data_IF_603762941515
#
_entry.id   IF_603762941515
#
_cell.length_a   1.000
_cell.length_b   1.000
_cell.length_c   1.000
_cell.angle_alpha   90.00
_cell.angle_beta   90.00
_cell.angle_gamma   90.00
#
_symmetry.space_group_name_H-M   'P 1'
#
loop_
_entity.id
_entity.type
_entity.pdbx_description
1 polymer ?
#
# COMPACT_ATOMS: atom_id res chain seq x y z
N UNK A 1 77.99 -22.67 12.36
CA UNK A 1 76.42 -22.36 11.94
C UNK A 1 75.99 -23.70 12.53
N UNK A 2 74.91 -24.10 13.54
CA UNK A 2 74.40 -24.72 13.88
C UNK A 2 72.95 -24.35 13.66
N UNK A 3 72.24 -25.18 12.54
CA UNK A 3 70.36 -24.86 12.13
C UNK A 3 69.70 -25.91 13.29
N UNK A 4 69.72 -25.47 14.50
CA UNK A 4 68.42 -26.31 15.59
C UNK A 4 66.77 -26.33 14.55
N UNK A 5 66.89 -27.63 13.90
CA UNK A 5 65.62 -28.07 13.69
C UNK A 5 65.02 -28.49 14.48
N UNK A 6 63.53 -27.50 15.02
CA UNK A 6 62.80 -28.23 16.10
C UNK A 6 61.64 -28.96 15.72
N UNK A 7 62.02 -30.16 16.26
CA UNK A 7 61.40 -31.71 16.39
C UNK A 7 59.70 -31.41 16.52
N UNK A 8 59.52 -31.27 15.33
CA UNK A 8 58.16 -31.26 15.78
C UNK A 8 57.25 -32.51 15.90
N UNK A 9 56.68 -32.96 16.63
CA UNK A 9 56.16 -34.10 17.14
C UNK A 9 54.72 -34.34 16.18
N UNK A 10 54.80 -35.78 15.38
CA UNK A 10 53.66 -35.96 14.43
C UNK A 10 52.22 -35.99 15.41
N UNK A 11 52.13 -35.59 16.41
CA UNK A 11 51.19 -35.62 17.35
C UNK A 11 50.60 -34.30 16.66
N UNK A 12 51.23 -32.99 17.11
CA UNK A 12 51.40 -31.58 17.04
C UNK A 12 50.90 -31.59 15.67
N UNK A 13 51.92 -32.08 14.58
CA UNK A 13 51.04 -31.74 13.34
C UNK A 13 49.84 -32.17 13.12
N UNK A 14 49.25 -33.13 13.57
CA UNK A 14 47.87 -33.79 13.32
C UNK A 14 46.55 -32.99 14.16
N UNK A 15 47.14 -32.45 15.49
CA UNK A 15 46.31 -31.37 15.84
C UNK A 15 46.09 -29.92 15.30
N UNK A 16 47.09 -29.64 14.63
CA UNK A 16 47.38 -28.29 13.83
C UNK A 16 46.30 -29.03 12.35
N UNK A 17 47.07 -29.67 12.14
CA UNK A 17 45.96 -30.03 10.41
C UNK A 17 44.31 -29.97 10.71
N UNK A 18 43.92 -30.58 12.09
CA UNK A 18 42.41 -30.82 11.97
C UNK A 18 41.61 -29.84 12.84
N UNK A 19 42.57 -28.88 13.11
CA UNK A 19 42.30 -27.36 13.41
C UNK A 19 42.11 -26.79 12.50
N UNK A 20 42.55 -26.61 11.80
CA UNK A 20 42.95 -25.97 10.01
C UNK A 20 41.74 -26.55 9.50
N UNK A 21 41.89 -28.12 9.04
CA UNK A 21 40.57 -28.47 8.56
C UNK A 21 38.58 -28.16 9.59
N UNK A 22 39.09 -28.04 10.94
CA UNK A 22 37.49 -27.47 11.16
C UNK A 22 37.56 -26.06 10.85
N UNK A 23 38.46 -25.34 10.95
CA UNK A 23 38.39 -23.86 10.73
C UNK A 23 38.12 -23.41 10.05
N UNK A 24 38.36 -24.39 8.78
CA UNK A 24 38.23 -23.74 7.26
C UNK A 24 37.25 -24.47 6.77
N UNK A 25 36.50 -25.57 7.29
CA UNK A 25 34.90 -26.11 6.76
C UNK A 25 34.16 -25.58 7.49
N UNK A 26 34.47 -24.50 8.88
CA UNK A 26 33.60 -23.75 9.97
C UNK A 26 33.23 -22.51 8.68
N UNK A 27 34.73 -22.14 8.22
CA UNK A 27 34.40 -20.91 7.62
C UNK A 27 33.69 -20.97 6.40
N UNK A 28 33.72 -21.82 5.41
CA UNK A 28 33.24 -22.45 4.45
C UNK A 28 31.91 -22.06 5.15
N UNK A 29 31.25 -23.25 5.74
CA UNK A 29 29.84 -23.53 5.98
C UNK A 29 29.21 -22.01 6.17
N UNK A 30 29.87 -21.09 6.55
CA UNK A 30 29.63 -19.79 6.97
C UNK A 30 29.40 -18.81 5.81
N UNK A 31 30.46 -18.84 5.44
CA UNK A 31 30.05 -18.30 3.62
C UNK A 31 28.78 -19.38 2.72
N UNK A 32 29.30 -20.81 2.93
CA UNK A 32 27.40 -21.34 2.50
C UNK A 32 26.35 -20.77 2.88
N UNK A 33 26.28 -20.73 4.28
CA UNK A 33 25.02 -20.30 5.22
C UNK A 33 24.76 -18.77 5.12
N UNK A 34 25.83 -18.18 4.55
CA UNK A 34 25.49 -16.43 4.16
C UNK A 34 24.89 -16.35 2.69
N UNK A 35 24.29 -17.56 1.68
CA UNK A 35 24.16 -17.53 0.94
C UNK A 35 22.38 -17.93 0.83
N UNK A 36 21.54 -18.53 1.78
CA UNK A 36 20.38 -18.10 1.29
C UNK A 36 19.96 -17.23 0.63
N UNK A 37 20.10 -16.65 -0.82
CA UNK A 37 19.48 -16.04 -1.45
C UNK A 37 18.08 -16.31 -1.58
N UNK A 38 16.98 -15.34 -0.80
CA UNK A 38 15.77 -15.05 -0.68
C UNK A 38 15.67 -14.28 -2.54
N UNK A 39 15.45 -14.50 -3.31
CA UNK A 39 15.57 -13.99 -4.61
C UNK A 39 14.07 -12.38 -4.17
N UNK A 40 15.17 -11.23 -4.74
CA UNK A 40 14.48 -10.24 -4.58
C UNK A 40 13.32 -9.93 -4.94
N UNK A 41 12.08 -9.94 -4.25
CA UNK A 41 10.55 -9.70 -5.09
C UNK A 41 10.36 -9.21 -6.66
N UNK A 42 9.52 -10.21 -6.82
CA UNK A 42 9.28 -9.75 -8.75
C UNK A 42 8.42 -9.20 -8.77
N UNK A 43 8.13 -8.31 -9.15
CA UNK A 43 7.41 -7.67 -9.46
C UNK A 43 7.27 -6.55 -10.53
N UNK A 44 6.31 -5.86 -11.46
CA UNK A 44 6.51 -5.25 -12.22
C UNK A 44 5.84 -3.61 -11.95
N UNK A 45 5.21 -3.66 -10.89
CA UNK A 45 4.28 -1.94 -10.61
C UNK A 45 3.30 -1.88 -9.37
N UNK A 46 3.11 -0.93 -8.95
CA UNK A 46 2.41 -0.54 -7.64
C UNK A 46 1.04 -0.10 -8.17
N UNK A 47 0.19 -0.64 -7.67
CA UNK A 47 -1.47 -0.10 -7.68
C UNK A 47 -1.47 0.51 -6.54
N UNK A 48 -2.13 1.52 -6.38
CA UNK A 48 -2.55 2.96 -5.44
C UNK A 48 -3.77 2.59 -5.20
N UNK A 49 -4.20 2.09 -4.43
CA UNK A 49 -5.63 1.43 -4.18
C UNK A 49 -6.52 2.84 -3.16
N UNK A 50 -7.48 3.32 -3.32
CA UNK A 50 -8.58 4.52 -3.05
C UNK A 50 -9.96 4.03 -2.92
N UNK A 51 -10.45 3.62 -1.42
CA UNK A 51 -11.79 3.70 -1.50
C UNK A 51 -12.84 4.48 -0.90
N UNK A 52 -14.15 4.35 -1.22
CA UNK A 52 -14.59 5.31 -0.97
C UNK A 52 -15.92 5.19 0.33
N UNK A 53 -15.48 5.44 1.54
CA UNK A 53 -15.72 5.34 2.78
C UNK A 53 -17.33 4.73 3.11
N UNK A 54 -18.12 5.36 2.53
CA UNK A 54 -19.16 5.21 2.60
C UNK A 54 -19.90 3.42 1.83
N UNK A 55 -19.34 3.47 0.97
CA UNK A 55 -19.12 2.07 -0.16
C UNK A 55 -18.60 1.32 0.98
N UNK A 56 -17.51 1.09 1.16
CA UNK A 56 -17.13 0.42 2.26
C UNK A 56 -17.73 0.02 3.57
N UNK A 57 -18.27 0.91 3.99
CA UNK A 57 -19.48 0.73 5.22
C UNK A 57 -20.39 0.45 4.75
N UNK A 58 -21.08 0.61 3.49
CA UNK A 58 -22.27 -0.53 3.00
C UNK A 58 -22.10 -1.24 3.27
N UNK A 59 -21.27 -1.63 2.48
CA UNK A 59 -20.68 -3.30 2.09
C UNK A 59 -20.88 -3.81 3.68
N UNK A 60 -19.43 -3.61 4.18
CA UNK A 60 -19.79 -4.34 5.79
C UNK A 60 -21.15 -3.97 6.38
N UNK A 61 -21.53 -3.08 6.34
CA UNK A 61 -23.22 -3.25 7.40
C UNK A 61 -24.37 -4.14 6.66
N UNK A 62 -24.05 -4.53 5.39
CA UNK A 62 -24.79 -5.65 4.83
C UNK A 62 -24.88 -6.90 5.05
N UNK A 63 -23.21 -7.74 5.36
CA UNK A 63 -23.24 -8.44 5.41
C UNK A 63 -23.32 -9.11 6.93
N UNK A 64 -23.75 -8.26 8.07
CA UNK A 64 -23.95 -8.79 9.13
C UNK A 64 -25.21 -7.68 9.99
N UNK A 65 -25.91 -7.91 10.56
CA UNK A 65 -26.84 -7.07 11.84
C UNK A 65 -26.44 -6.53 12.25
N UNK A 66 -25.18 -6.41 13.29
CA UNK A 66 -24.60 -6.40 14.06
C UNK A 66 -23.36 -5.03 13.72
N UNK A 67 -23.04 -4.89 11.94
CA UNK A 67 -22.26 -4.70 11.68
C UNK A 67 -22.18 -3.40 11.64
N UNK A 68 -21.03 -2.11 12.14
CA UNK A 68 -21.17 -0.71 12.22
C UNK A 68 -19.65 -0.56 12.05
N UNK A 69 -19.80 0.84 11.49
CA UNK A 69 -18.77 1.19 10.82
C UNK A 69 -17.92 2.65 11.73
N UNK A 70 -16.84 2.70 11.70
CA UNK A 70 -16.13 4.09 12.18
C UNK A 70 -16.25 5.45 11.39
N UNK A 71 -16.35 6.01 12.33
CA UNK A 71 -16.44 7.64 11.80
C UNK A 71 -15.08 7.65 10.84
N UNK A 72 -15.58 8.56 9.64
CA UNK A 72 -14.92 8.33 8.50
C UNK A 72 -14.63 9.72 8.15
N UNK A 73 -13.70 10.39 7.61
CA UNK A 73 -13.73 11.85 7.01
C UNK A 73 -15.33 12.17 6.12
N UNK A 74 -15.68 12.71 5.76
CA UNK A 74 -17.09 13.37 5.15
C UNK A 74 -16.21 13.81 3.31
N UNK A 75 -16.97 13.13 2.71
CA UNK A 75 -16.54 13.51 1.34
C UNK A 75 -15.22 13.04 0.81
N UNK A 76 -14.19 12.31 1.15
CA UNK A 76 -13.21 11.84 0.92
C UNK A 76 -13.14 11.00 0.40
N UNK A 77 -12.13 10.38 -0.83
CA UNK A 77 -11.51 9.10 -0.67
C UNK A 77 -10.26 8.60 0.10
N UNK A 78 -10.42 7.50 0.78
CA UNK A 78 -9.19 6.99 1.46
C UNK A 78 -8.56 5.88 1.12
N UNK A 79 -7.19 6.06 1.60
CA UNK A 79 -6.17 4.50 1.04
C UNK A 79 -6.35 3.25 1.77
N UNK A 80 -7.03 2.42 0.70
CA UNK A 80 -6.92 1.22 1.14
C UNK A 80 -5.33 0.44 0.98
N UNK A 81 -4.45 0.93 0.05
CA UNK A 81 -3.30 0.34 0.30
C UNK A 81 -2.58 0.99 -1.30
N UNK A 82 -0.87 -0.04 -1.19
CA UNK A 82 -0.04 0.64 -2.06
C UNK A 82 0.59 -0.92 -2.32
N UNK A 83 0.36 -1.73 -3.53
CA UNK A 83 0.27 -3.10 -3.52
C UNK A 83 1.09 -3.39 -4.88
N UNK A 84 2.46 -3.54 -4.56
CA UNK A 84 3.33 -4.44 -5.64
C UNK A 84 2.62 -5.49 -6.45
N UNK A 85 2.24 -5.23 -7.39
CA UNK A 85 1.83 -5.96 -8.39
C UNK A 85 2.46 -6.34 -9.85
N UNK A 86 2.70 -7.96 -9.27
CA UNK A 86 3.31 -8.93 -10.81
C UNK A 86 1.99 -8.43 -12.13
N UNK A 87 2.55 -8.24 -13.52
CA UNK A 87 1.35 -8.28 -14.36
C UNK A 87 0.57 -9.59 -14.39
N UNK A 88 -0.35 -10.13 -14.66
CA UNK A 88 -1.57 -11.13 -15.13
C UNK A 88 -1.61 -11.54 -13.64
N UNK A 89 -1.19 -10.98 -12.30
CA UNK A 89 -1.21 -12.17 -11.31
C UNK A 89 -1.94 -10.62 -10.06
N UNK A 90 -2.67 -11.52 -9.25
CA UNK A 90 -3.11 -10.83 -7.63
C UNK A 90 -1.54 -10.90 -6.48
N UNK A 91 -0.55 -9.34 -6.56
CA UNK A 91 0.25 -9.72 -6.03
C UNK A 91 1.87 -9.71 -6.36
N UNK A 92 2.94 -9.71 -5.86
CA UNK A 92 3.36 -10.81 -4.77
C UNK A 92 2.64 -10.26 -3.44
N UNK A 93 3.08 -11.30 -2.17
CA UNK A 93 2.20 -10.28 -0.77
C UNK A 93 3.29 -11.24 -0.03
N UNK A 94 3.16 -10.59 1.05
CA UNK A 94 3.79 -11.38 2.54
C UNK A 94 5.77 -11.84 2.12
N UNK A 95 6.32 -10.93 1.37
CA UNK A 95 7.58 -11.21 0.96
C UNK A 95 8.42 -11.36 1.91
N UNK A 96 7.81 -10.84 2.98
CA UNK A 96 9.06 -10.90 4.05
C UNK A 96 8.07 -11.34 5.85
N UNK A 97 7.59 -12.95 5.42
CA UNK A 97 7.17 -12.80 6.88
C UNK A 97 7.21 -13.19 7.96
N UNK A 98 8.66 -13.03 8.04
CA UNK A 98 9.03 -12.86 9.49
C UNK A 98 9.57 -11.36 9.96
N UNK A 99 9.11 -10.41 8.99
CA UNK A 99 8.93 -9.28 9.17
C UNK A 99 7.60 -8.57 10.42
N UNK A 100 8.06 -8.07 11.21
CA UNK A 100 6.99 -7.70 12.51
C UNK A 100 6.60 -6.11 12.16
N UNK A 101 5.15 -5.60 12.11
CA UNK A 101 4.92 -4.58 12.14
C UNK A 101 5.45 -3.56 14.06
N UNK A 102 5.90 -2.66 13.62
CA UNK A 102 6.09 -1.67 14.70
C UNK A 102 5.26 -0.73 14.81
N UNK A 103 4.48 -0.82 15.85
CA UNK A 103 3.46 1.36 15.75
C UNK A 103 4.49 1.86 15.85
N UNK A 104 5.53 2.00 16.63
CA UNK A 104 6.65 3.18 16.93
C UNK A 104 7.35 3.55 15.41
N UNK A 105 7.66 2.71 14.58
CA UNK A 105 8.26 2.86 13.45
C UNK A 105 7.34 3.56 12.55
N UNK A 106 6.50 4.04 13.09
CA UNK A 106 4.89 4.84 12.21
C UNK A 106 5.11 6.03 13.27
N UNK A 107 5.56 6.46 14.33
CA UNK A 107 5.74 7.57 14.97
C UNK A 107 5.63 8.93 14.12
N UNK A 108 4.58 9.96 15.22
CA UNK A 108 4.62 11.09 14.35
C UNK A 108 3.31 11.51 13.14
N UNK A 109 2.97 10.24 12.34
CA UNK A 109 2.00 10.19 11.02
C UNK A 109 1.10 9.50 11.45
N UNK A 110 0.76 8.65 12.50
CA UNK A 110 -0.54 8.09 13.19
C UNK A 110 -1.68 9.03 12.71
N UNK A 111 -1.50 10.37 13.26
CA UNK A 111 -3.00 11.05 13.29
C UNK A 111 -3.46 11.36 11.89
N UNK A 112 -2.18 11.63 10.12
CA UNK A 112 -2.37 11.80 9.19
C UNK A 112 -3.41 10.31 9.06
N UNK A 113 -2.21 9.33 8.95
CA UNK A 113 -2.77 7.92 8.64
C UNK A 113 -4.50 7.50 9.27
N UNK A 114 -4.89 8.25 10.39
CA UNK A 114 -6.41 8.22 10.63
C UNK A 114 -7.09 8.99 10.05
N UNK A 115 -6.75 10.30 9.14
CA UNK A 115 -7.38 11.20 8.25
C UNK A 115 -7.36 9.89 6.75
N UNK A 116 -6.82 9.58 6.58
CA UNK A 116 -6.78 8.91 4.97
C UNK A 116 -6.20 7.49 4.53
N UNK A 117 -5.98 6.69 5.72
CA UNK A 117 -5.96 5.39 6.00
C UNK A 117 -6.19 4.79 7.21
N UNK A 118 -7.66 4.81 7.43
CA UNK A 118 -8.03 4.41 8.43
C UNK A 118 -8.95 3.22 8.22
N UNK A 119 -9.08 2.50 9.03
CA UNK A 119 -10.18 1.14 8.53
C UNK A 119 -11.38 1.96 8.80
N UNK A 120 -12.70 1.24 7.81
CA UNK A 120 -13.76 1.84 8.03
C UNK A 120 -14.76 0.97 8.99
N UNK A 121 -14.58 -0.64 9.37
CA UNK A 121 -15.45 -1.21 9.69
C UNK A 121 -14.95 -1.04 11.60
N UNK A 122 -15.87 -0.85 12.50
CA UNK A 122 -15.61 -1.07 13.80
C UNK A 122 -14.90 -1.87 14.28
N UNK A 123 -14.82 -3.34 13.57
CA UNK A 123 -14.74 -4.29 14.55
C UNK A 123 -12.88 -4.15 14.08
N UNK A 124 -12.54 -3.44 13.26
CA UNK A 124 -11.09 -3.84 12.98
C UNK A 124 -10.03 -2.60 14.04
N UNK A 125 -9.30 -3.16 14.71
CA UNK A 125 -8.17 -1.99 15.65
C UNK A 125 -7.14 -1.40 14.26
N UNK A 126 -6.98 0.04 14.47
CA UNK A 126 -5.60 0.77 13.34
C UNK A 126 -4.34 0.24 12.85
N UNK A 127 -4.12 -0.42 14.32
CA UNK A 127 -2.60 -1.04 14.06
C UNK A 127 -2.71 -2.33 13.21
N UNK A 128 -3.91 -3.40 13.85
CA UNK A 128 -4.08 -4.56 13.36
C UNK A 128 -4.01 -4.62 11.55
N UNK A 129 -4.92 -3.48 11.13
CA UNK A 129 -4.85 -2.84 9.32
C UNK A 129 -3.76 -2.57 9.20
N UNK A 130 -2.83 -1.78 9.62
CA UNK A 130 -2.04 -0.96 8.95
C UNK A 130 -0.45 -2.34 9.20
N UNK A 131 -0.67 -2.94 10.40
CA UNK A 131 0.45 -3.82 9.95
C UNK A 131 -0.05 -5.13 9.08
N UNK A 132 -1.45 -5.42 8.58
CA UNK A 132 -1.70 -6.50 7.49
C UNK A 132 -1.17 -5.92 6.24
N UNK A 133 -1.17 -4.14 5.73
CA UNK A 133 -0.91 -3.63 4.76
C UNK A 133 0.57 -3.04 4.61
N UNK A 134 1.47 -3.59 6.07
CA UNK A 134 2.88 -3.51 5.33
C UNK A 134 2.89 -4.71 5.47
N UNK A 135 2.73 -5.60 5.75
CA UNK A 135 3.46 -7.50 6.56
C UNK A 135 3.07 -7.52 4.68
N UNK A 136 1.69 -7.91 4.59
CA UNK A 136 1.45 -8.11 3.04
C UNK A 136 2.07 -7.43 2.06
N UNK A 137 2.03 -6.49 1.62
CA UNK A 137 2.29 -5.52 0.48
C UNK A 137 3.63 -4.73 0.93
N UNK A 138 4.08 -3.73 2.18
CA UNK A 138 4.76 -3.09 2.44
C UNK A 138 6.44 -4.26 2.00
N UNK A 139 6.32 -5.18 2.90
CA UNK A 139 7.32 -5.94 2.54
C UNK A 139 7.66 -6.03 1.29
N UNK A 140 6.78 -6.67 0.12
CA UNK A 140 7.29 -6.40 -1.17
C UNK A 140 7.69 -5.04 -1.81
N UNK A 141 7.51 -4.15 -1.25
CA UNK A 141 7.72 -2.81 -1.79
C UNK A 141 9.10 -2.63 -1.26
N UNK A 142 9.48 -2.49 -0.41
CA UNK A 142 10.34 -2.44 0.65
C UNK A 142 12.16 -2.76 -0.05
N UNK A 143 11.94 -3.27 -1.47
CA UNK A 143 13.18 -3.09 -2.58
C UNK A 143 13.33 -1.66 -2.81
N UNK A 144 12.13 -1.05 -2.90
CA UNK A 144 12.30 0.24 -3.50
C UNK A 144 13.05 1.35 -2.28
N UNK A 145 13.66 1.66 -2.29
CA UNK A 145 14.42 2.89 -1.34
C UNK A 145 13.33 3.91 -0.64
N UNK A 146 12.39 4.43 -1.51
CA UNK A 146 11.50 5.26 -1.06
C UNK A 146 10.27 4.44 -0.59
N UNK A 147 10.18 3.41 -0.29
CA UNK A 147 9.22 2.48 0.59
C UNK A 147 10.06 1.08 1.02
N UNK A 148 11.56 2.02 1.74
CA UNK A 148 12.33 0.83 2.52
C UNK A 148 11.52 0.34 3.32
N UNK A 149 11.34 1.33 4.44
CA UNK A 149 10.50 1.19 5.62
C UNK A 149 9.07 1.58 6.00
N UNK A 150 8.43 0.81 7.06
CA UNK A 150 7.02 1.33 7.51
C UNK A 150 6.83 2.37 7.66
N UNK A 151 7.90 3.51 7.67
CA UNK A 151 7.74 5.02 8.01
C UNK A 151 6.96 4.97 6.26
N UNK A 152 8.67 5.17 5.44
CA UNK A 152 8.55 5.60 4.05
C UNK A 152 7.32 4.49 3.76
N UNK A 153 6.96 3.86 3.71
CA UNK A 153 5.81 3.40 2.80
C UNK A 153 4.18 3.96 3.34
N UNK A 154 4.31 4.29 4.83
CA UNK A 154 3.13 5.18 5.00
C UNK A 154 3.15 6.56 4.64
N UNK A 155 4.31 6.89 4.85
CA UNK A 155 4.32 8.48 4.69
C UNK A 155 4.35 8.53 2.80
N UNK A 156 4.62 7.90 2.25
CA UNK A 156 4.20 7.85 0.74
C UNK A 156 3.10 7.42 0.23
N UNK A 157 2.58 6.61 1.11
CA UNK A 157 0.98 6.72 0.95
C UNK A 157 0.36 7.84 1.01
N UNK A 158 0.60 9.13 2.48
CA UNK A 158 0.17 9.97 2.84
C UNK A 158 0.41 10.64 1.28
N UNK A 159 1.54 11.43 0.80
CA UNK A 159 1.74 11.56 -0.63
C UNK A 159 1.18 11.69 -1.73
N UNK A 160 0.82 10.32 -1.58
CA UNK A 160 0.21 9.76 -2.74
C UNK A 160 -1.52 10.27 -2.81
N UNK A 161 -2.04 9.91 -1.53
CA UNK A 161 -3.40 10.71 -1.68
C UNK A 161 -3.80 12.25 -1.81
N UNK A 162 -2.41 12.99 -1.30
CA UNK A 162 -2.57 14.26 -1.32
C UNK A 162 -2.53 15.09 -2.97
N UNK A 163 -1.46 13.96 -3.86
CA UNK A 163 -1.52 14.38 -4.62
C UNK A 163 -2.21 13.97 -5.83
N UNK A 164 -3.14 12.66 -5.38
CA UNK A 164 -4.18 12.02 -6.02
C UNK A 164 -5.74 11.45 -5.69
N UNK A 165 -5.97 12.29 -4.86
CA UNK A 165 -6.97 11.98 -4.32
C UNK A 165 -8.26 11.93 -5.14
N UNK A 166 -8.72 10.51 -5.02
CA UNK A 166 -10.11 10.68 -6.28
C UNK A 166 -11.28 11.14 -6.39
N UNK A 167 -11.25 12.13 -5.33
CA UNK A 167 -12.62 12.83 -5.09
C UNK A 167 -12.06 14.21 -6.06
N UNK A 168 -10.70 15.15 -6.23
CA UNK A 168 -10.33 15.79 -6.42
C UNK A 168 -10.46 15.04 -7.81
N UNK A 169 -10.21 14.02 -8.88
CA UNK A 169 -9.97 13.77 -9.45
C UNK A 169 -11.37 13.37 -10.18
N UNK A 170 -12.55 12.65 -9.66
CA UNK A 170 -13.87 12.39 -10.52
C UNK A 170 -14.09 14.11 -10.07
N UNK A 171 -13.96 14.75 -9.51
CA UNK A 171 -15.13 15.85 -9.28
C UNK A 171 -14.16 16.66 -11.21
N UNK A 172 -13.30 17.07 -10.79
CA UNK A 172 -12.59 17.94 -12.21
C UNK A 172 -13.28 16.71 -13.91
N UNK A 173 -13.92 15.73 -13.62
CA UNK A 173 -14.39 14.72 -14.40
C UNK A 173 -16.05 15.18 -14.70
N UNK A 174 -16.46 15.85 -13.61
CA UNK A 174 -17.97 16.13 -13.11
C UNK A 174 -18.72 15.23 -12.28
N UNK A 175 -18.42 14.30 -11.90
CA UNK A 175 -18.83 13.15 -11.36
C UNK A 175 -18.49 13.36 -9.76
N UNK A 176 -19.58 13.21 -9.28
CA UNK A 176 -19.66 13.86 -7.67
C UNK A 176 -20.36 12.82 -6.87
N UNK A 177 -20.40 12.39 -5.76
CA UNK A 177 -21.01 11.27 -5.17
C UNK A 177 -22.79 11.56 -4.60
N UNK A 178 -23.54 10.70 -5.04
CA UNK A 178 -25.01 10.88 -4.58
C UNK A 178 -25.88 11.01 -5.95
N UNK A 179 -25.10 10.23 -7.22
CA UNK A 179 -25.23 10.20 -8.53
C UNK A 179 -25.01 8.35 -9.01
N UNK A 180 -25.16 7.96 -10.42
CA UNK A 180 -25.09 6.93 -10.88
C UNK A 180 -24.64 7.15 -12.42
N UNK A 181 -23.59 6.48 -12.75
CA UNK A 181 -22.84 6.44 -13.79
C UNK A 181 -22.31 5.31 -14.41
N UNK A 182 -22.55 5.19 -16.14
CA UNK A 182 -21.55 4.00 -16.05
C UNK A 182 -20.46 4.34 -16.04
N UNK A 183 -19.91 2.85 -15.79
CA UNK A 183 -18.59 2.79 -15.78
C UNK A 183 -17.55 3.43 -16.46
N UNK A 184 -17.38 3.32 -17.85
CA UNK A 184 -16.88 4.02 -19.05
C UNK A 184 -16.50 5.44 -19.22
N UNK A 185 -17.90 5.74 -18.01
CA UNK A 185 -17.97 7.56 -17.42
C UNK A 185 -16.92 7.96 -16.53
N UNK A 186 -17.18 6.71 -15.75
CA UNK A 186 -16.18 6.86 -14.37
C UNK A 186 -14.44 6.79 -14.78
N UNK A 187 -14.36 5.77 -15.68
CA UNK A 187 -13.23 5.37 -16.21
C UNK A 187 -12.32 6.31 -16.76
N UNK A 188 -13.38 6.82 -18.20
CA UNK A 188 -12.89 7.91 -19.09
C UNK A 188 -12.58 9.15 -18.44
N UNK A 189 -13.42 9.66 -17.42
CA UNK A 189 -13.09 10.73 -16.65
C UNK A 189 -11.50 10.73 -15.95
N UNK A 190 -11.42 9.97 -15.29
CA UNK A 190 -10.30 9.26 -14.76
C UNK A 190 -9.19 9.53 -15.53
N UNK A 191 -9.19 8.84 -16.80
CA UNK A 191 -8.11 8.39 -18.11
C UNK A 191 -7.84 10.30 -18.02
N UNK A 192 -9.00 11.10 -18.70
CA UNK A 192 -9.34 12.62 -19.15
C UNK A 192 -8.08 13.43 -17.95
N UNK A 193 -8.47 12.90 -17.03
CA UNK A 193 -7.96 14.31 -15.90
C UNK A 193 -6.38 13.80 -15.40
N UNK A 194 -5.77 12.46 -15.48
CA UNK A 194 -4.81 11.80 -15.32
C UNK A 194 -4.40 11.44 -16.52
N UNK A 195 -4.18 11.48 -17.51
CA UNK A 195 -4.30 10.46 -18.86
C UNK A 195 -3.01 9.45 -18.64
N UNK A 196 -3.56 8.56 -17.56
CA UNK A 196 -3.57 7.20 -17.47
C UNK A 196 -4.37 6.58 -17.29
N UNK A 197 -4.35 5.07 -17.46
CA UNK A 197 -5.82 4.13 -17.60
C UNK A 197 -5.76 3.32 -15.94
N UNK A 198 -6.97 3.95 -15.53
CA UNK A 198 -7.31 2.87 -14.03
C UNK A 198 -7.68 1.97 -13.31
N UNK A 199 -8.10 1.41 -12.27
CA UNK A 199 -8.79 0.27 -12.30
C UNK A 199 -9.99 1.00 -11.72
N UNK A 200 -11.48 0.46 -12.18
CA UNK A 200 -12.64 0.77 -11.25
C UNK A 200 -13.25 -0.44 -10.93
N UNK A 201 -13.92 -0.53 -9.68
CA UNK A 201 -13.82 -1.41 -8.57
C UNK A 201 -15.33 -1.52 -8.29
N UNK A 202 -16.17 -2.15 -8.02
CA UNK A 202 -17.58 -2.18 -7.49
C UNK A 202 -17.50 -3.45 -6.57
N UNK A 203 -18.23 -3.43 -5.59
CA UNK A 203 -19.47 -4.38 -5.14
C UNK A 203 -20.66 -4.77 -5.98
N UNK A 204 -21.88 -5.65 -5.72
CA UNK A 204 -22.91 -5.95 -6.15
C UNK A 204 -23.92 -5.87 -4.75
N UNK A 205 -24.28 -5.07 -4.35
CA UNK A 205 -25.11 -4.85 -3.35
C UNK A 205 -26.61 -6.60 -2.96
N UNK A 206 -27.10 -6.61 -1.78
CA UNK A 206 -28.21 -7.97 -1.98
C UNK A 206 -29.43 -7.41 -2.52
N UNK A 207 -29.35 -6.16 -3.54
CA UNK A 207 -30.40 -5.90 -4.03
C UNK A 207 -30.09 -5.83 -5.54
N UNK A 208 -28.76 -6.53 -6.00
CA UNK A 208 -27.91 -6.68 -7.20
C UNK A 208 -27.88 -5.06 -8.29
N UNK A 209 -27.71 -4.01 -7.11
CA UNK A 209 -27.45 -2.73 -7.42
C UNK A 209 -25.49 -2.77 -6.81
N UNK A 210 -24.80 -2.26 -8.30
CA UNK A 210 -24.00 -2.43 -8.09
C UNK A 210 -23.36 -0.78 -7.63
N UNK A 211 -22.16 -0.89 -7.01
CA UNK A 211 -21.99 0.72 -6.26
C UNK A 211 -20.22 0.54 -6.23
N UNK A 212 -20.04 1.97 -6.80
CA UNK A 212 -18.50 2.19 -7.12
C UNK A 212 -17.70 1.75 -5.50
N UNK A 213 -16.79 1.01 -5.50
CA UNK A 213 -15.34 1.04 -4.12
C UNK A 213 -14.48 1.45 -4.21
N UNK A 214 -13.93 1.23 -5.22
CA UNK A 214 -12.45 1.49 -5.41
C UNK A 214 -12.06 2.27 -6.38
N UNK A 215 -11.00 3.36 -6.84
CA UNK A 215 -10.86 3.91 -8.06
C UNK A 215 -9.33 3.50 -7.34
N UNK A 216 -8.55 2.83 -8.34
CA UNK A 216 -6.95 2.26 -7.97
C UNK A 216 -6.20 2.89 -9.87
N UNK A 217 -5.17 3.50 -9.47
CA UNK A 217 -4.00 4.11 -9.82
C UNK A 217 -2.68 3.61 -10.17
N UNK A 218 -2.13 3.29 -11.06
CA UNK A 218 -1.08 2.63 -11.17
C UNK A 218 0.47 3.48 -11.30
N UNK A 219 1.61 3.03 -10.77
CA UNK A 219 2.86 3.51 -11.01
C UNK A 219 4.17 2.71 -10.76
N UNK A 220 4.84 3.49 -12.00
CA UNK A 220 6.34 2.76 -11.81
C UNK A 220 6.73 2.48 -10.89
N UNK A 221 8.26 1.64 -10.87
CA UNK A 221 9.05 1.31 -9.71
C UNK A 221 9.70 2.59 -8.97
N UNK A 222 10.02 3.78 -10.21
CA UNK A 222 10.24 5.19 -9.95
C UNK A 222 9.37 6.29 -9.21
N UNK A 223 7.79 5.36 -9.30
CA UNK A 223 7.13 6.50 -8.57
C UNK A 223 6.24 7.25 -9.77
N UNK A 224 6.77 7.26 -10.80
CA UNK A 224 5.68 7.88 -11.86
C UNK A 224 3.99 7.17 -12.18
N UNK A 225 3.18 8.04 -12.44
CA UNK A 225 2.27 7.38 -12.63
C UNK A 225 1.73 6.96 -14.50
N UNK A 226 1.61 5.46 -14.18
CA UNK A 226 1.49 4.60 -15.11
C UNK A 226 0.21 3.87 -16.01
N UNK A 227 0.16 3.50 -16.77
CA UNK A 227 -1.13 2.85 -17.12
C UNK A 227 -1.49 1.40 -16.41
N UNK A 228 -2.30 1.53 -15.77
CA UNK A 228 -2.45 -0.21 -15.17
C UNK A 228 -2.81 -1.45 -16.56
N UNK A 229 -2.88 -1.21 -17.71
CA UNK A 229 -2.85 -2.17 -18.39
C UNK A 229 -2.09 -3.30 -18.20
N UNK A 230 -2.86 -4.69 -18.14
CA UNK A 230 -2.18 -5.99 -17.62
C UNK A 230 -2.18 -6.38 -16.28
N UNK A 231 -2.75 -5.32 -15.54
CA UNK A 231 -2.89 -5.21 -14.27
C UNK A 231 -4.51 -6.71 -14.45
N UNK A 232 -4.88 -7.35 -13.10
CA UNK A 232 -6.40 -7.65 -12.71
C UNK A 232 -6.61 -7.33 -11.98
N UNK A 233 -8.21 -7.17 -11.60
CA UNK A 233 -8.86 -6.68 -11.09
C UNK A 233 -9.34 -7.77 -10.55
N UNK A 234 -9.26 -8.30 -9.47
CA UNK A 234 -9.88 -9.85 -8.82
C UNK A 234 -11.12 -9.10 -8.17
N UNK A 235 -12.07 -9.95 -8.39
CA UNK A 235 -13.13 -9.70 -7.67
C UNK A 235 -12.88 -10.90 -5.97
N UNK A 236 -12.87 -10.31 -5.07
CA UNK A 236 -13.23 -11.52 -3.84
C UNK A 236 -11.59 -12.46 -3.51
N UNK A 237 -10.47 -12.07 -4.69
CA UNK A 237 -9.29 -12.98 -4.47
C UNK A 237 -9.12 -13.87 -5.58
N UNK A 238 -10.43 -14.25 -5.90
CA UNK A 238 -10.12 -15.21 -7.01
C UNK A 238 -9.25 -14.40 -8.37
N UNK A 239 -8.56 -15.84 -9.10
CA UNK A 239 -8.11 -15.10 -10.23
C UNK A 239 -9.28 -15.25 -11.44
N UNK A 240 -8.90 -13.92 -12.34
CA UNK A 240 -10.02 -14.10 -13.34
C UNK A 240 -9.90 -15.38 -14.20
N UNK A 241 -11.16 -15.97 -15.20
CA UNK A 241 -10.97 -17.23 -15.82
C UNK A 241 -10.71 -15.70 -17.31
N UNK A 242 -9.99 -17.09 -18.23
CA UNK A 242 -9.26 -17.02 -19.16
C UNK A 242 -10.18 -16.18 -20.54
N UNK A 243 -11.53 -16.31 -20.54
CA UNK A 243 -12.23 -15.54 -21.00
C UNK A 243 -12.45 -14.00 -21.17
N UNK A 244 -12.38 -13.72 -19.44
CA UNK A 244 -12.26 -11.88 -19.16
C UNK A 244 -11.04 -11.45 -19.84
N UNK A 245 -10.05 -12.47 -20.41
CA UNK A 245 -8.80 -11.57 -20.55
C UNK A 245 -8.81 -11.13 -22.22
N UNK A 246 -9.94 -10.56 -22.59
CA UNK A 246 -10.56 -10.15 -24.67
C UNK A 246 -10.98 -8.73 -24.46
N UNK A 247 -11.06 -7.58 -23.93
CA UNK A 247 -11.47 -6.90 -23.65
C UNK A 247 -10.85 -5.40 -22.66
N UNK A 248 -10.39 -4.52 -23.53
CA UNK A 248 -9.41 -3.49 -22.76
C UNK A 248 -10.03 -3.21 -21.62
N UNK A 249 -11.14 -2.91 -21.44
CA UNK A 249 -11.86 -2.57 -20.09
C UNK A 249 -12.33 -3.66 -19.36
N UNK A 250 -12.71 -4.65 -19.61
CA UNK A 250 -12.85 -5.70 -19.06
C UNK A 250 -11.82 -6.67 -17.65
N UNK A 251 -10.43 -6.22 -17.90
CA UNK A 251 -9.46 -6.86 -17.29
C UNK A 251 -8.93 -5.69 -16.24
N UNK A 252 -9.47 -4.07 -16.68
CA UNK A 252 -9.77 -3.05 -15.14
C UNK A 252 -10.60 -2.50 -14.75
N UNK A 253 -11.99 -4.04 -14.54
CA UNK A 253 -12.92 -3.58 -13.75
C UNK A 253 -13.43 -4.90 -13.37
N UNK A 254 -14.25 -4.72 -12.52
CA UNK A 254 -15.08 -5.68 -12.03
C UNK A 254 -16.63 -5.71 -11.96
N UNK A 255 -17.15 -4.59 -12.65
CA UNK A 255 -17.99 -3.40 -12.44
C UNK A 255 -19.03 -4.31 -13.70
N UNK A 256 -20.24 -4.25 -13.54
CA UNK A 256 -20.76 -4.78 -14.59
C UNK A 256 -21.12 -3.80 -15.47
N UNK A 257 -20.79 -3.72 -16.29
CA UNK A 257 -20.36 -3.14 -17.50
C UNK A 257 -21.91 -2.35 -18.01
N UNK A 258 -23.06 -3.08 -18.60
CA UNK A 258 -24.25 -2.67 -19.05
C UNK A 258 -25.09 -2.23 -17.52
N UNK A 259 -24.57 -1.92 -16.11
CA UNK A 259 -25.33 -1.55 -15.24
C UNK A 259 -25.09 0.00 -14.84
N UNK A 260 -25.69 0.91 -14.81
CA UNK A 260 -25.08 1.87 -13.88
C UNK A 260 -24.46 1.95 -12.40
N UNK A 261 -23.61 2.06 -11.91
CA UNK A 261 -22.66 1.83 -11.01
C UNK A 261 -23.37 3.31 -9.82
N UNK A 262 -23.81 2.99 -8.67
CA UNK A 262 -24.05 4.02 -7.87
C UNK A 262 -22.85 4.81 -7.01
N UNK A 263 -22.17 6.16 -6.86
CA UNK A 263 -21.27 6.34 -6.24
C UNK A 263 -22.03 7.21 -5.08
N UNK A 264 -22.11 6.59 -4.40
CA UNK A 264 -23.01 7.12 -2.74
C UNK A 264 -22.65 8.09 -2.73
N UNK A 265 -23.44 9.15 -1.43
CA UNK A 265 -23.51 10.54 -1.30
C UNK A 265 -22.61 9.88 0.01
N UNK A 266 -21.59 10.91 0.13
CA UNK A 266 -20.27 10.68 1.37
C UNK A 266 -21.35 10.62 2.79
N UNK A 267 -20.22 10.75 3.73
CA UNK A 267 -20.57 10.68 5.27
C UNK A 267 -20.75 12.18 5.57
N UNK A 268 -22.13 12.46 6.43
CA UNK A 268 -22.32 13.73 6.21
C UNK A 268 -21.32 14.89 7.37
N UNK A 269 -21.22 15.62 7.33
CA UNK A 269 -19.73 16.86 7.75
C UNK A 269 -20.28 16.50 9.39
N UNK A 270 -19.36 16.20 10.24
CA UNK A 270 -19.48 16.29 11.68
C UNK A 270 -20.28 17.33 12.09
N UNK A 271 -21.05 17.74 12.67
CA UNK A 271 -21.58 18.79 12.87
C UNK A 271 -21.09 19.59 14.29
N UNK A 272 -19.84 19.83 14.04
CA UNK A 272 -18.98 20.91 14.62
C UNK A 272 -19.22 21.73 15.81
N UNK A 273 -19.36 22.11 16.74
CA UNK A 273 -20.04 23.59 17.37
C UNK A 273 -18.75 24.65 17.30
N UNK A 274 -18.70 25.94 16.81
CA UNK A 274 -17.70 26.61 16.58
C UNK A 274 -16.38 26.97 16.98
N UNK A 275 -16.21 26.55 18.35
CA UNK A 275 -15.25 26.42 19.10
C UNK A 275 -14.33 25.44 18.99
N UNK A 276 -14.69 23.98 18.54
CA UNK A 276 -14.13 22.67 17.54
C UNK A 276 -13.64 23.19 16.55
N UNK A 277 -14.36 24.27 15.75
CA UNK A 277 -13.38 24.77 14.15
C UNK A 277 -12.25 25.28 14.37
N UNK A 278 -12.32 26.31 15.48
CA UNK A 278 -11.54 27.09 15.88
C UNK A 278 -10.06 25.90 16.26
N UNK A 279 -10.53 25.12 17.26
CA UNK A 279 -9.07 24.16 17.85
C UNK A 279 -8.41 23.16 16.38
N UNK A 280 -9.69 22.93 15.61
CA UNK A 280 -8.91 22.22 15.02
C UNK A 280 -8.15 22.77 13.51
N UNK A 281 -8.60 23.70 13.32
CA UNK A 281 -8.06 25.21 12.42
C UNK A 281 -6.47 25.68 13.43
N UNK A 282 -6.16 25.28 14.31
CA UNK A 282 -5.18 26.30 15.57
C UNK A 282 -4.34 24.44 15.15
N UNK A 283 -4.61 23.33 15.15
CA UNK A 283 -4.02 22.04 15.41
C UNK A 283 -3.54 22.03 13.86
N UNK A 284 -4.24 22.27 12.98
CA UNK A 284 -3.78 22.01 11.55
C UNK A 284 -2.63 22.76 11.41
N UNK A 285 -2.45 23.60 11.57
CA UNK A 285 -1.70 25.32 11.42
C UNK A 285 -0.51 24.63 11.81
N UNK A 286 -0.67 24.17 13.05
CA UNK A 286 0.85 23.50 13.84
C UNK A 286 1.31 22.10 13.05
N UNK A 287 0.58 21.54 12.86
CA UNK A 287 0.75 20.21 12.23
C UNK A 287 1.99 20.97 10.69
N UNK A 288 0.82 21.69 10.08
CA UNK A 288 1.94 22.02 9.11
C UNK A 288 3.03 23.05 8.99
N UNK A 289 3.32 23.76 10.06
CA UNK A 289 4.71 23.70 10.46
C UNK A 289 5.49 22.80 10.79
N UNK A 290 5.26 22.02 11.67
CA UNK A 290 6.32 21.18 12.24
C UNK A 290 6.91 20.29 10.31
N UNK A 291 5.53 20.21 9.67
CA UNK A 291 5.76 19.19 8.33
C UNK A 291 7.20 20.28 7.64
N UNK A 292 7.38 21.20 7.36
CA UNK A 292 7.75 22.14 6.92
C UNK A 292 8.80 22.17 7.77
N UNK A 293 8.92 22.09 9.09
CA UNK A 293 10.50 22.10 9.63
C UNK A 293 11.01 20.93 9.69
N UNK A 294 10.55 19.75 9.17
CA UNK A 294 11.16 18.53 9.19
C UNK A 294 11.16 18.25 7.33
N UNK A 295 10.90 18.92 6.68
CA UNK A 295 10.97 18.75 5.33
C UNK A 295 12.64 20.12 4.80
N UNK A 296 12.72 20.80 5.73
CA UNK A 296 13.71 21.60 6.26
C UNK A 296 14.81 21.10 6.81
N UNK A 297 14.93 20.25 7.30
CA UNK A 297 15.79 19.76 8.28
C UNK A 297 16.31 18.60 7.36
N UNK A 298 15.38 17.86 6.74
CA UNK A 298 15.80 16.87 5.88
C UNK A 298 16.41 17.31 4.40
N UNK A 299 16.02 18.47 3.78
CA UNK A 299 16.66 19.19 3.12
C UNK A 299 17.68 19.59 2.92
N UNK A 300 18.18 19.89 4.20
CA UNK A 300 19.55 20.48 4.99
C UNK A 300 20.57 19.21 5.28
N UNK A 301 20.02 18.39 5.65
CA UNK A 301 21.38 16.20 5.50
C UNK A 301 21.59 16.23 4.46
N UNK A 302 21.19 16.96 2.97
CA UNK A 302 21.51 16.62 1.95
C UNK A 302 22.82 17.69 1.57
N UNK A 303 23.13 18.86 2.36
CA UNK A 303 23.87 19.68 2.07
C UNK A 303 25.42 19.66 2.57
N UNK A 304 24.91 18.36 3.52
CA UNK A 304 26.79 18.53 4.56
C UNK A 304 27.09 16.67 4.48
N UNK A 305 27.24 16.68 3.02
CA UNK A 305 27.97 15.22 2.65
C UNK A 305 28.62 15.85 1.89
#
# INVERSE_FOLDING_TARGET
MASTYRHISPTTVLIFTTLFVFSFFSLVNSLYRGHRHHDAPNWDLLIFTQNWPSSVCHKWSSEGVNHSCLNYPANTWTIHGIWPTKLGTIGPGFCKNSSSFSPEAIYGIEDQLMQVWAPVEKHKKKYDFWAHEWKKHGTCASILPALATEFDYFYKGIELIQAYNMNGVLQKAGIIPGQAYNVTQIWDGVHKVLNKKPQVVCFNDKENVSVLLEVRICFDKQLNLVDCDGTVVGANGEEPTLERRRSGYQNLSNCLMEKSVQYPPGAPPKRHSLNQLDSDLQKKNKENSLIEKLKLLHFTQWFTI
#
